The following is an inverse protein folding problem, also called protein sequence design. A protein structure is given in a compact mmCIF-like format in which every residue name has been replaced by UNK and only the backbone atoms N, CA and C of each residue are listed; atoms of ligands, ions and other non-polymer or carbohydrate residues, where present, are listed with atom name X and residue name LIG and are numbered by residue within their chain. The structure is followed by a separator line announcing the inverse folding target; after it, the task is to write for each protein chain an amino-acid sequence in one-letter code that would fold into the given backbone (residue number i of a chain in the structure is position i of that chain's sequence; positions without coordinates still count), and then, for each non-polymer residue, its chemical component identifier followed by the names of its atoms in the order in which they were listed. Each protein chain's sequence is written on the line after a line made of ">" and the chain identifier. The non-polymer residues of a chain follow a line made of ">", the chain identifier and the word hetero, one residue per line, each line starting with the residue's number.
data_IF_295712635693
#
_entry.id   IF_295712635693
#
_cell.length_a   1.000
_cell.length_b   1.000
_cell.length_c   1.000
_cell.angle_alpha   90.00
_cell.angle_beta   90.00
_cell.angle_gamma   90.00
#
_symmetry.space_group_name_H-M   'P 1'
#
loop_
_entity.id
_entity.type
_entity.pdbx_description
1 polymer ?
#
# COMPACT_ATOMS: atom_id res chain seq x y z
N UNK A 1 -28.18 -17.09 -11.86
CA UNK A 1 -27.29 -17.86 -12.08
C UNK A 1 -26.04 -16.69 -13.31
N UNK A 2 -25.46 -17.06 -12.33
CA UNK A 2 -23.94 -16.64 -13.22
C UNK A 2 -23.92 -16.60 -14.84
N UNK A 3 -23.76 -15.77 -15.47
CA UNK A 3 -23.72 -16.26 -16.98
C UNK A 3 -22.38 -16.61 -16.87
N UNK A 4 -21.93 -17.84 -17.82
CA UNK A 4 -20.33 -18.20 -18.12
C UNK A 4 -19.71 -17.01 -18.39
N UNK A 5 -18.13 -17.06 -18.02
CA UNK A 5 -17.34 -16.02 -18.66
C UNK A 5 -17.15 -16.16 -20.10
N UNK A 6 -16.78 -15.01 -20.47
CA UNK A 6 -16.77 -15.48 -21.90
C UNK A 6 -15.01 -15.95 -22.17
N UNK A 7 -14.66 -16.85 -23.11
CA UNK A 7 -13.78 -17.25 -23.57
C UNK A 7 -12.59 -16.34 -23.73
N UNK A 8 -12.79 -15.28 -24.30
CA UNK A 8 -11.60 -14.24 -24.39
C UNK A 8 -11.57 -13.48 -23.60
N UNK A 9 -12.35 -13.24 -22.35
CA UNK A 9 -12.66 -12.65 -21.06
C UNK A 9 -11.61 -13.46 -20.35
N UNK A 10 -11.89 -14.66 -20.04
CA UNK A 10 -11.32 -15.60 -19.21
C UNK A 10 -9.41 -15.94 -20.02
N UNK A 11 -9.15 -15.58 -21.36
CA UNK A 11 -7.95 -15.65 -21.46
C UNK A 11 -7.04 -14.20 -21.46
N UNK A 12 -8.02 -13.23 -21.91
CA UNK A 12 -7.18 -12.28 -21.35
C UNK A 12 -6.40 -11.89 -19.58
N UNK A 13 -7.84 -12.08 -18.97
CA UNK A 13 -7.05 -12.31 -17.33
C UNK A 13 -6.15 -13.62 -16.89
N UNK A 14 -6.26 -14.69 -17.56
CA UNK A 14 -5.21 -15.41 -17.04
C UNK A 14 -3.37 -14.92 -17.87
N UNK A 15 -3.90 -14.19 -19.35
CA UNK A 15 -2.47 -13.82 -19.66
C UNK A 15 -2.38 -12.25 -18.53
N UNK A 16 -3.10 -11.17 -17.94
CA UNK A 16 -3.36 -10.54 -17.19
C UNK A 16 -2.17 -10.13 -16.02
N UNK A 17 -2.77 -11.72 -15.47
CA UNK A 17 -2.28 -12.65 -14.61
C UNK A 17 -0.85 -12.43 -14.34
N UNK A 18 -0.18 -12.95 -15.94
CA UNK A 18 1.36 -13.84 -15.64
C UNK A 18 2.36 -12.80 -16.37
N UNK A 19 1.34 -11.18 -16.66
CA UNK A 19 2.28 -10.64 -17.32
C UNK A 19 2.56 -11.63 -19.16
N UNK A 20 3.00 -12.20 -18.93
CA UNK A 20 3.40 -13.29 -20.24
C UNK A 20 2.93 -14.69 -19.91
N UNK A 21 2.87 -15.59 -21.13
CA UNK A 21 2.44 -16.90 -20.70
C UNK A 21 2.85 -17.54 -22.32
N UNK A 22 3.36 -19.10 -22.10
CA UNK A 22 3.36 -19.77 -23.34
C UNK A 22 1.94 -20.17 -23.77
N UNK A 23 1.54 -20.16 -24.97
CA UNK A 23 0.45 -20.81 -25.90
C UNK A 23 -0.10 -22.04 -25.30
N UNK A 24 1.36 -23.12 -24.99
CA UNK A 24 0.90 -23.86 -24.50
C UNK A 24 0.99 -24.29 -22.84
N UNK A 25 1.18 -22.97 -21.85
CA UNK A 25 0.68 -23.16 -20.80
C UNK A 25 -0.70 -22.48 -20.69
N UNK A 26 -1.28 -21.37 -21.63
CA UNK A 26 -3.13 -21.68 -21.61
C UNK A 26 -3.59 -22.55 -22.03
N UNK A 27 -3.07 -23.40 -23.36
CA UNK A 27 -3.61 -24.48 -23.55
C UNK A 27 -3.84 -25.57 -22.52
N UNK A 28 -3.46 -26.00 -21.33
CA UNK A 28 -3.09 -26.64 -20.34
C UNK A 28 -4.38 -25.60 -19.50
N UNK A 29 -4.43 -24.09 -19.06
CA UNK A 29 -4.93 -24.15 -17.80
C UNK A 29 -6.30 -23.94 -18.59
N UNK A 30 -6.75 -23.45 -19.88
CA UNK A 30 -7.74 -23.52 -20.43
C UNK A 30 -8.84 -24.73 -20.81
N UNK A 31 -7.98 -25.34 -21.38
CA UNK A 31 -8.03 -27.28 -22.03
C UNK A 31 -8.57 -26.86 -23.85
N UNK A 32 -7.76 -25.62 -24.21
CA UNK A 32 -8.00 -25.17 -25.55
C UNK A 32 -6.70 -25.68 -26.37
N UNK A 33 -6.62 -26.26 -27.71
CA UNK A 33 -5.52 -26.58 -28.46
C UNK A 33 -5.34 -25.21 -29.28
N UNK A 34 -3.72 -25.16 -28.96
CA UNK A 34 -2.90 -23.83 -29.14
C UNK A 34 -3.32 -22.82 -30.41
N UNK A 35 -3.90 -23.38 -31.74
CA UNK A 35 -4.69 -23.09 -32.88
C UNK A 35 -5.81 -22.52 -32.63
N UNK A 36 -6.73 -23.04 -31.50
CA UNK A 36 -8.09 -22.18 -31.36
C UNK A 36 -7.89 -21.19 -30.31
N UNK A 37 -6.76 -21.14 -29.86
CA UNK A 37 -5.85 -20.27 -28.73
C UNK A 37 -5.52 -19.11 -29.92
N UNK A 38 -4.25 -18.96 -30.81
CA UNK A 38 -4.45 -18.01 -31.96
C UNK A 38 -5.51 -17.70 -32.61
N UNK A 39 -6.85 -18.46 -33.21
CA UNK A 39 -7.71 -17.95 -33.61
C UNK A 39 -8.44 -16.99 -32.55
N UNK A 40 -8.34 -17.18 -31.15
CA UNK A 40 -9.60 -16.26 -30.00
C UNK A 40 -8.35 -15.37 -29.55
N UNK A 41 -7.31 -15.61 -29.69
CA UNK A 41 -6.23 -14.21 -29.20
C UNK A 41 -5.97 -13.39 -30.37
N UNK A 42 -5.97 -13.16 -31.83
CA UNK A 42 -6.38 -12.66 -32.76
C UNK A 42 -7.01 -10.86 -32.56
N UNK A 43 -8.27 -10.92 -32.17
CA UNK A 43 -8.93 -10.17 -31.75
C UNK A 43 -8.10 -8.99 -30.87
N UNK A 44 -7.75 -9.40 -29.26
CA UNK A 44 -7.43 -8.52 -28.61
C UNK A 44 -6.28 -8.31 -29.17
N UNK A 45 -5.09 -8.55 -29.40
CA UNK A 45 -3.82 -8.54 -30.43
C UNK A 45 -4.17 -7.27 -31.88
N UNK A 46 -5.32 -7.37 -32.15
CA UNK A 46 -5.67 -6.79 -33.16
C UNK A 46 -5.70 -4.76 -32.58
N UNK A 47 -6.84 -5.09 -31.62
CA UNK A 47 -7.29 -3.86 -30.68
C UNK A 47 -6.05 -3.50 -30.26
N UNK A 48 -4.56 -4.20 -29.97
CA UNK A 48 -3.45 -3.69 -29.09
C UNK A 48 -3.39 -4.35 -27.59
N UNK A 49 -4.58 -4.76 -27.52
CA UNK A 49 -4.21 -5.41 -25.75
C UNK A 49 -3.17 -6.15 -25.37
N UNK A 50 -2.65 -7.08 -26.26
CA UNK A 50 -1.81 -8.02 -26.28
C UNK A 50 -0.74 -7.75 -27.21
N UNK A 51 0.61 -8.63 -27.30
CA UNK A 51 1.40 -8.80 -28.48
C UNK A 51 1.69 -10.18 -27.91
N UNK A 52 2.04 -10.60 -29.12
CA UNK A 52 3.26 -11.87 -29.09
C UNK A 52 4.45 -11.68 -29.19
N UNK A 53 5.42 -12.46 -28.52
CA UNK A 53 6.78 -12.46 -28.73
C UNK A 53 7.20 -13.04 -30.23
N UNK A 54 8.82 -12.74 -30.40
CA UNK A 54 8.82 -13.59 -32.09
C UNK A 54 8.58 -15.02 -32.13
N UNK A 55 8.27 -15.06 -33.25
CA UNK A 55 8.03 -16.86 -33.12
C UNK A 55 6.63 -17.57 -33.13
N UNK A 56 5.38 -16.07 -32.20
CA UNK A 56 4.50 -16.28 -32.05
C UNK A 56 4.30 -17.47 -30.47
N UNK A 57 5.61 -17.73 -29.71
CA UNK A 57 5.82 -18.55 -28.78
C UNK A 57 5.36 -18.06 -27.39
N UNK A 58 5.44 -17.13 -27.08
CA UNK A 58 4.46 -16.09 -25.99
C UNK A 58 2.95 -15.52 -26.25
N UNK A 59 2.30 -15.11 -25.85
CA UNK A 59 1.78 -14.05 -25.64
C UNK A 59 1.73 -13.06 -24.24
N UNK A 60 1.71 -11.83 -24.18
CA UNK A 60 1.73 -10.92 -23.07
C UNK A 60 1.03 -9.88 -23.06
N UNK A 61 0.65 -9.08 -22.20
CA UNK A 61 -0.14 -7.77 -22.28
C UNK A 61 1.13 -7.05 -23.20
N UNK A 62 0.53 -6.06 -23.80
CA UNK A 62 0.93 -4.75 -24.77
C UNK A 62 1.60 -3.95 -23.81
N UNK A 63 2.88 -3.62 -23.73
CA UNK A 63 3.46 -2.65 -22.92
C UNK A 63 2.78 -0.82 -23.35
N UNK A 64 3.04 -1.15 -24.72
CA UNK A 64 2.61 -0.20 -25.66
C UNK A 64 1.31 0.26 -25.68
N UNK A 65 0.10 -0.22 -25.18
CA UNK A 65 -1.40 0.02 -25.22
C UNK A 65 -1.49 1.06 -24.41
N UNK A 66 -0.99 1.92 -23.09
CA UNK A 66 -1.35 2.87 -22.58
C UNK A 66 -0.28 2.84 -21.09
N UNK A 67 -0.99 3.76 -20.65
CA UNK A 67 0.16 3.97 -19.33
C UNK A 67 -1.00 4.21 -18.07
N UNK A 68 -0.62 3.98 -17.08
CA UNK A 68 -1.14 4.54 -15.86
C UNK A 68 -0.53 4.92 -14.78
N UNK A 69 -0.99 5.48 -13.91
CA UNK A 69 -0.82 6.47 -12.86
C UNK A 69 -0.57 6.22 -11.33
N UNK A 70 0.18 5.95 -10.65
CA UNK A 70 -0.27 5.26 -9.50
C UNK A 70 0.26 6.80 -8.59
N UNK A 71 -0.01 6.89 -7.28
CA UNK A 71 -0.11 8.15 -6.84
C UNK A 71 -0.29 7.87 -5.07
N UNK A 72 0.76 8.12 -4.66
CA UNK A 72 0.83 8.02 -2.88
C UNK A 72 0.49 9.55 -2.29
N UNK A 73 -0.29 9.64 -1.68
CA UNK A 73 -1.12 10.76 -1.49
C UNK A 73 -0.42 10.88 0.30
N UNK A 74 0.63 11.47 0.81
CA UNK A 74 1.22 11.81 1.94
C UNK A 74 0.66 12.71 2.54
N UNK A 75 0.70 13.35 4.25
CA UNK A 75 0.63 14.81 4.50
C UNK A 75 1.11 15.82 4.25
N UNK A 76 2.27 15.71 3.41
CA UNK A 76 3.30 17.23 3.37
C UNK A 76 4.36 16.43 1.51
N UNK A 77 4.01 15.27 1.01
CA UNK A 77 4.17 15.10 -0.27
C UNK A 77 3.34 14.79 -0.99
N UNK A 78 3.12 14.64 -2.58
CA UNK A 78 2.66 13.55 -3.29
C UNK A 78 3.62 12.96 -3.85
N UNK A 79 3.76 11.93 -4.38
CA UNK A 79 4.58 10.86 -4.88
C UNK A 79 3.98 10.60 -5.97
N UNK A 80 4.27 10.65 -7.48
CA UNK A 80 4.22 10.12 -8.60
C UNK A 80 4.64 9.10 -9.59
N UNK A 81 4.02 8.00 -9.68
CA UNK A 81 4.89 6.49 -10.63
C UNK A 81 4.10 6.80 -11.81
N UNK A 82 4.30 7.14 -12.87
CA UNK A 82 4.25 6.81 -14.35
C UNK A 82 4.51 5.28 -14.35
N UNK A 83 3.84 4.59 -15.12
CA UNK A 83 3.99 2.78 -15.60
C UNK A 83 3.46 3.00 -17.00
N UNK A 84 4.04 1.76 -17.92
CA UNK A 84 3.50 1.64 -18.83
C UNK A 84 2.58 0.12 -18.48
N UNK A 85 1.71 -0.43 -19.52
CA UNK A 85 1.03 -0.99 -19.30
C UNK A 85 1.62 -2.60 -18.66
N UNK A 86 2.37 -2.64 -18.59
CA UNK A 86 2.99 -3.93 -17.55
C UNK A 86 3.19 -3.76 -16.30
N UNK A 87 3.81 -2.31 -16.20
CA UNK A 87 3.61 -1.72 -14.56
C UNK A 87 5.02 -1.45 -14.61
N UNK A 88 6.19 -1.95 -15.82
CA UNK A 88 7.15 -0.72 -15.43
C UNK A 88 7.06 0.19 -15.45
N UNK A 89 7.87 0.90 -14.43
CA UNK A 89 8.16 2.23 -14.17
C UNK A 89 8.56 2.79 -15.27
N UNK A 90 7.99 4.14 -16.02
CA UNK A 90 8.85 5.26 -16.71
C UNK A 90 9.39 5.86 -16.34
N UNK A 91 8.41 6.70 -15.57
CA UNK A 91 8.92 7.74 -14.64
C UNK A 91 8.27 8.05 -13.27
N UNK A 92 8.96 8.89 -12.35
CA UNK A 92 8.57 9.54 -11.27
C UNK A 92 8.59 11.07 -11.27
N UNK A 93 7.73 11.40 -10.22
CA UNK A 93 7.88 12.73 -9.90
C UNK A 93 7.39 13.14 -8.16
N UNK A 94 8.38 14.01 -7.37
CA UNK A 94 7.51 14.07 -6.27
C UNK A 94 7.13 15.59 -6.22
N UNK A 95 6.03 16.07 -5.66
CA UNK A 95 5.49 17.20 -5.29
C UNK A 95 5.87 17.28 -3.86
N UNK A 96 6.13 18.70 -3.36
CA UNK A 96 5.58 18.99 -1.92
C UNK A 96 4.16 19.69 -1.89
N UNK A 97 4.03 19.47 -0.96
CA UNK A 97 2.09 19.57 -0.69
C UNK A 97 2.28 20.32 0.67
N UNK A 98 1.46 21.53 1.31
CA UNK A 98 0.91 21.71 2.58
C UNK A 98 -0.11 21.35 3.00
N UNK A 99 -0.97 21.04 3.78
CA UNK A 99 -1.94 20.76 4.69
C UNK A 99 -2.71 21.34 4.40
N UNK A 100 -2.78 22.72 4.71
CA UNK A 100 -3.79 23.68 4.69
C UNK A 100 -4.18 23.88 3.14
N UNK A 101 -3.92 23.31 2.03
CA UNK A 101 -3.69 23.50 1.00
C UNK A 101 -4.86 23.10 0.19
N UNK A 102 -5.92 22.68 0.98
CA UNK A 102 -7.65 21.92 1.08
C UNK A 102 -7.52 21.41 -0.35
N UNK A 103 -8.32 20.40 0.11
CA UNK A 103 -8.81 19.71 -0.65
C UNK A 103 -9.06 19.89 -2.58
N UNK A 104 -9.19 20.99 -2.89
CA UNK A 104 -9.75 21.31 -4.15
C UNK A 104 -8.31 21.50 -5.16
N UNK A 105 -7.30 22.27 -3.94
CA UNK A 105 -5.98 22.70 -4.61
C UNK A 105 -5.02 21.37 -5.04
N UNK A 106 -5.47 20.59 -3.93
CA UNK A 106 -4.68 18.88 -3.95
C UNK A 106 -5.00 18.25 -5.26
N UNK A 107 -6.47 18.28 -5.48
CA UNK A 107 -6.62 17.55 -6.97
C UNK A 107 -6.38 18.33 -7.92
N UNK A 108 -6.08 19.82 -7.79
CA UNK A 108 -5.45 20.74 -9.19
C UNK A 108 -4.09 19.94 -9.41
N UNK A 109 -3.49 19.77 -8.62
CA UNK A 109 -2.36 19.56 -8.15
C UNK A 109 -1.98 17.81 -8.80
N UNK A 110 -2.54 16.84 -8.31
CA UNK A 110 -2.94 15.54 -8.80
C UNK A 110 -3.12 15.42 -10.48
N UNK A 111 -3.98 16.07 -10.62
CA UNK A 111 -4.46 16.39 -11.90
C UNK A 111 -3.29 16.90 -12.93
N UNK A 112 -2.49 17.51 -12.57
CA UNK A 112 -1.42 19.04 -13.31
C UNK A 112 -0.84 17.47 -13.39
N UNK A 113 -0.18 16.99 -11.99
CA UNK A 113 1.17 16.25 -11.97
C UNK A 113 1.12 14.87 -13.18
N UNK A 114 -0.34 14.10 -12.61
CA UNK A 114 -0.90 13.41 -13.53
C UNK A 114 -0.72 13.54 -15.16
N UNK A 115 -1.00 14.66 -15.51
CA UNK A 115 -1.02 14.92 -16.84
C UNK A 115 0.21 15.78 -17.53
N UNK A 116 1.25 16.27 -16.75
CA UNK A 116 3.05 16.55 -17.10
C UNK A 116 3.53 15.33 -17.03
N UNK A 117 3.27 14.48 -16.12
CA UNK A 117 3.72 13.19 -15.92
C UNK A 117 3.94 11.72 -17.77
N UNK A 118 2.71 12.20 -17.98
CA UNK A 118 2.12 11.36 -19.23
C UNK A 118 2.65 12.01 -20.18
N UNK A 119 2.30 13.25 -20.44
CA UNK A 119 2.66 14.50 -21.55
C UNK A 119 4.33 13.98 -21.88
N UNK A 120 4.87 13.85 -20.37
CA UNK A 120 6.82 14.12 -20.86
C UNK A 120 6.96 13.16 -21.04
N UNK A 121 6.22 11.54 -21.10
CA UNK A 121 6.90 10.34 -21.85
C UNK A 121 6.44 9.96 -22.84
N UNK A 122 5.14 10.70 -23.45
CA UNK A 122 4.44 10.59 -24.40
C UNK A 122 3.13 9.10 -23.93
N UNK A 123 2.08 8.89 -24.90
CA UNK A 123 1.25 8.26 -24.64
C UNK A 123 -0.23 8.52 -24.33
N UNK A 124 -0.60 7.44 -23.50
CA UNK A 124 -1.86 7.53 -23.19
C UNK A 124 -2.52 6.83 -22.01
N UNK A 125 -2.62 7.79 -20.54
CA UNK A 125 -3.17 7.53 -19.52
C UNK A 125 -4.60 6.58 -19.71
N UNK A 126 -4.33 5.57 -18.74
CA UNK A 126 -5.67 4.61 -18.63
C UNK A 126 -6.37 4.15 -17.86
N UNK A 127 -5.80 4.99 -16.42
CA UNK A 127 -6.02 4.39 -15.35
C UNK A 127 -5.46 5.08 -14.38
N UNK A 128 -6.15 6.01 -13.18
CA UNK A 128 -4.98 6.03 -12.18
C UNK A 128 -5.89 5.64 -10.66
N UNK A 129 -4.55 5.93 -9.95
CA UNK A 129 -5.19 4.60 -8.50
C UNK A 129 -3.89 6.03 -7.24
N UNK A 130 -4.73 5.95 -6.40
CA UNK A 130 -3.94 6.92 -5.11
C UNK A 130 -4.43 5.87 -3.85
N UNK A 131 -3.13 5.83 -3.17
CA UNK A 131 -2.95 5.88 -1.61
C UNK A 131 -3.69 7.15 -1.15
N UNK A 132 -4.53 7.00 0.06
CA UNK A 132 -4.76 8.07 1.29
C UNK A 132 -4.42 8.13 1.98
N UNK A 133 -3.95 9.07 2.76
CA UNK A 133 -3.42 8.26 5.01
C UNK A 133 -4.87 8.54 5.26
N UNK A 134 -6.31 7.76 5.01
CA UNK A 134 -7.55 7.98 5.30
C UNK A 134 -8.37 6.99 5.41
N UNK A 135 -9.59 6.43 5.82
CA UNK A 135 -10.20 6.17 5.24
C UNK A 135 -11.18 5.77 4.26
N UNK A 136 -11.12 5.10 3.22
CA UNK A 136 -11.64 5.29 2.29
C UNK A 136 -13.00 4.45 1.51
N UNK A 137 -14.18 4.66 0.95
CA UNK A 137 -15.03 4.08 0.74
C UNK A 137 -14.41 4.11 -0.22
N UNK A 138 -13.89 2.62 -0.84
CA UNK A 138 -13.12 2.54 -2.28
C UNK A 138 -13.80 2.04 -3.54
N UNK A 139 -15.05 2.03 -3.12
CA UNK A 139 -16.72 1.29 -3.94
C UNK A 139 -16.88 2.73 -4.66
N UNK A 140 -17.23 4.18 -3.50
CA UNK A 140 -18.11 5.04 -4.10
C UNK A 140 -16.41 6.17 -4.56
N UNK A 141 -15.86 6.15 -4.20
CA UNK A 141 -14.28 6.77 -4.41
C UNK A 141 -14.38 8.36 -3.45
N UNK A 142 -15.14 7.54 -2.55
CA UNK A 142 -15.05 8.95 -1.35
C UNK A 142 -14.01 9.01 -0.17
N UNK A 143 -13.14 9.83 0.02
CA UNK A 143 -12.55 10.02 1.32
C UNK A 143 -13.01 10.07 2.87
N UNK A 144 -13.16 9.35 3.57
CA UNK A 144 -14.14 10.46 4.46
C UNK A 144 -14.10 11.02 5.21
N UNK A 145 -12.91 11.21 6.27
CA UNK A 145 -11.51 12.30 6.31
C UNK A 145 -10.40 12.07 6.24
N UNK A 146 -9.54 13.21 6.64
CA UNK A 146 -8.36 12.37 6.65
C UNK A 146 -7.57 13.58 7.80
N UNK A 147 -7.23 13.26 8.93
CA UNK A 147 -6.73 13.77 10.11
C UNK A 147 -5.72 14.84 9.47
N UNK A 148 -4.65 14.69 8.95
CA UNK A 148 -3.53 15.12 8.33
C UNK A 148 -3.56 16.22 7.27
N UNK A 149 -5.41 16.31 6.95
CA UNK A 149 -4.91 17.28 5.55
C UNK A 149 -7.17 18.01 6.23
N UNK A 150 -6.18 18.86 6.21
CA UNK A 150 -8.20 19.88 6.58
C UNK A 150 -8.98 20.00 5.83
N UNK A 151 -10.12 19.89 5.99
CA UNK A 151 -11.21 20.02 5.13
C UNK A 151 -11.51 18.95 4.12
N UNK A 152 -10.69 18.17 4.45
CA UNK A 152 -11.33 16.69 3.93
C UNK A 152 -12.16 15.60 4.51
N UNK A 153 -13.37 16.24 4.29
CA UNK A 153 -14.55 15.70 4.91
C UNK A 153 -15.21 15.28 3.67
N UNK A 154 -15.66 14.02 3.83
CA UNK A 154 -16.53 13.23 2.51
C UNK A 154 -15.91 13.62 1.34
N UNK A 155 -15.22 13.64 0.81
CA UNK A 155 -14.24 14.23 -0.12
C UNK A 155 -14.43 13.29 -1.69
N UNK A 156 -15.81 13.38 -2.31
CA UNK A 156 -15.56 12.34 -3.57
C UNK A 156 -14.36 12.73 -4.27
N UNK A 157 -12.92 12.50 -3.92
CA UNK A 157 -12.12 12.59 -4.49
C UNK A 157 -12.14 12.08 -6.16
N UNK A 158 -12.36 10.49 -6.18
CA UNK A 158 -12.48 9.47 -7.19
C UNK A 158 -13.13 10.05 -8.13
N UNK A 159 -14.75 10.63 -8.20
CA UNK A 159 -15.12 11.32 -9.13
C UNK A 159 -15.08 12.26 -9.89
N UNK A 160 -14.68 13.28 -8.66
CA UNK A 160 -13.81 14.50 -9.22
C UNK A 160 -12.76 14.21 -10.13
N UNK A 161 -12.19 13.27 -10.05
CA UNK A 161 -10.81 13.15 -10.56
C UNK A 161 -11.13 12.29 -12.10
N UNK A 162 -11.83 11.64 -12.11
CA UNK A 162 -12.60 10.77 -13.27
C UNK A 162 -12.93 12.31 -14.24
N UNK A 163 -13.87 13.03 -13.68
CA UNK A 163 -14.57 13.92 -14.65
C UNK A 163 -13.07 14.56 -15.44
N UNK A 164 -12.47 14.92 -14.14
CA UNK A 164 -11.36 16.02 -15.00
C UNK A 164 -9.73 15.34 -15.68
N UNK A 165 -9.66 14.06 -15.51
CA UNK A 165 -8.73 13.08 -16.38
C UNK A 165 -9.25 12.21 -17.48
N UNK A 166 -10.37 12.19 -17.32
CA UNK A 166 -11.43 11.24 -18.53
C UNK A 166 -11.14 9.75 -17.92
N UNK A 167 -10.46 9.17 -17.13
CA UNK A 167 -9.93 7.87 -17.14
C UNK A 167 -10.92 7.35 -15.82
N UNK A 168 -10.69 6.07 -15.53
CA UNK A 168 -10.82 5.44 -14.20
C UNK A 168 -9.97 6.04 -12.89
N UNK A 169 -10.85 6.03 -12.15
CA UNK A 169 -9.66 6.39 -10.82
C UNK A 169 -10.11 5.46 -9.59
N UNK A 170 -8.98 5.09 -9.01
CA UNK A 170 -9.38 3.99 -7.62
C UNK A 170 -8.57 4.62 -6.10
N UNK A 171 -9.59 4.76 -5.34
CA UNK A 171 -8.41 5.24 -3.87
C UNK A 171 -8.69 4.19 -2.96
N UNK A 172 -7.55 4.13 -2.33
CA UNK A 172 -7.23 2.95 -1.08
C UNK A 172 -6.51 3.50 0.04
N UNK A 173 -6.89 3.10 0.91
CA UNK A 173 -5.72 3.45 2.07
C UNK A 173 -4.79 3.19 1.25
N UNK A 174 -3.56 3.97 2.45
CA UNK A 174 -2.57 3.93 2.01
C UNK A 174 -1.50 2.95 2.51
N UNK A 175 -1.90 2.06 3.69
CA UNK A 175 -1.34 0.80 4.40
C UNK A 175 -1.89 -0.50 3.42
N UNK A 176 -3.07 -0.24 2.93
CA UNK A 176 -4.05 -1.41 2.01
C UNK A 176 -3.05 -1.37 0.91
N UNK A 177 -2.49 0.00 0.17
CA UNK A 177 -1.79 0.21 -0.92
C UNK A 177 -0.32 -0.45 -0.74
N UNK A 178 0.17 0.14 0.46
CA UNK A 178 1.70 -0.74 0.97
C UNK A 178 1.68 -2.59 0.63
N UNK A 179 -0.05 -3.07 1.12
CA UNK A 179 0.04 -4.44 1.28
C UNK A 179 -0.18 -4.57 -0.08
N UNK A 180 -0.85 -3.92 -1.22
CA UNK A 180 -0.97 -4.35 -2.63
C UNK A 180 0.32 -4.78 -3.58
N UNK A 181 1.60 -3.34 -3.49
CA UNK A 181 2.99 -3.13 -3.44
C UNK A 181 3.62 -4.29 -3.04
N UNK A 182 3.51 -4.78 -1.84
CA UNK A 182 4.60 -6.15 -0.86
C UNK A 182 4.03 -7.24 -2.16
N UNK A 183 2.62 -7.57 -1.78
CA UNK A 183 2.03 -8.71 -2.50
C UNK A 183 2.45 -8.84 -4.20
N UNK A 184 3.07 -7.84 -4.49
CA UNK A 184 3.15 -7.52 -6.17
C UNK A 184 4.98 -7.82 -6.18
N UNK A 185 5.05 -6.83 -5.82
CA UNK A 185 7.16 -6.79 -5.62
C UNK A 185 7.64 -6.55 -4.71
N UNK A 186 7.52 -6.67 -3.11
CA UNK A 186 7.95 -7.11 -2.06
C UNK A 186 8.09 -8.57 -1.62
N UNK A 187 8.23 -8.53 -0.57
CA UNK A 187 8.67 -9.35 0.68
C UNK A 187 7.27 -10.51 0.63
N UNK A 188 5.95 -10.05 0.56
CA UNK A 188 4.84 -10.94 0.01
C UNK A 188 4.42 -11.53 -1.01
N UNK A 189 5.31 -11.52 -2.16
CA UNK A 189 5.35 -11.68 -2.99
C UNK A 189 5.20 -13.16 -2.96
N UNK A 190 3.93 -13.26 -3.47
CA UNK A 190 2.88 -15.20 -3.94
C UNK A 190 2.82 -15.81 -2.49
N UNK A 191 2.62 -14.67 -1.49
CA UNK A 191 2.11 -15.32 0.12
C UNK A 191 0.75 -14.61 0.06
N UNK A 192 -0.36 -16.47 0.29
CA UNK A 192 -1.63 -15.52 0.37
C UNK A 192 -2.33 -14.85 1.95
N UNK A 193 -2.00 -15.02 2.87
CA UNK A 193 -2.06 -14.30 3.91
C UNK A 193 -0.94 -13.75 4.77
N UNK A 194 -0.77 -12.58 4.75
CA UNK A 194 0.13 -11.81 5.08
C UNK A 194 -0.44 -10.56 5.94
N UNK A 195 0.49 -10.08 6.67
CA UNK A 195 -0.02 -8.67 7.43
C UNK A 195 0.86 -7.56 7.28
N UNK A 196 0.97 -6.85 7.04
CA UNK A 196 1.68 -5.08 6.62
C UNK A 196 1.29 -4.30 7.95
N UNK A 197 2.08 -3.93 8.42
CA UNK A 197 2.24 -2.79 9.55
C UNK A 197 3.43 -2.06 9.11
N UNK A 198 2.43 -0.80 8.93
CA UNK A 198 3.58 0.28 8.36
C UNK A 198 3.38 1.25 9.53
N UNK A 199 4.85 1.66 10.29
CA UNK A 199 5.02 2.54 10.97
C UNK A 199 6.23 4.05 11.03
N UNK A 200 5.06 5.07 10.85
CA UNK A 200 5.63 5.97 10.64
C UNK A 200 5.42 7.41 11.35
N UNK A 201 4.37 8.46 11.17
CA UNK A 201 3.95 9.31 11.77
C UNK A 201 3.15 8.72 13.16
N UNK A 202 2.22 7.97 12.06
CA UNK A 202 0.76 6.85 12.66
C UNK A 202 1.12 5.33 12.57
N UNK A 203 0.45 4.70 12.90
CA UNK A 203 0.99 3.25 12.60
C UNK A 203 -0.71 2.26 12.08
N UNK A 204 -0.46 2.02 11.06
CA UNK A 204 -1.77 1.51 9.83
C UNK A 204 -1.15 -0.21 9.68
N UNK A 205 -2.30 -0.61 9.49
CA UNK A 205 -1.86 -1.74 8.42
C UNK A 205 -2.53 -1.89 7.58
N UNK A 206 -2.00 -3.30 6.37
CA UNK A 206 -2.91 -3.61 5.28
C UNK A 206 -3.00 -5.56 5.51
N UNK A 207 -3.87 -6.38 5.23
CA UNK A 207 -4.36 -6.94 5.51
C UNK A 207 -4.50 -8.34 4.13
N UNK A 208 -3.81 -9.35 3.73
CA UNK A 208 -3.73 -9.62 2.76
C UNK A 208 -4.77 -11.36 3.40
N UNK A 209 -5.56 -11.78 2.63
CA UNK A 209 -6.37 -13.10 3.12
C UNK A 209 -6.54 -14.13 1.57
N UNK A 210 -6.36 -14.96 1.78
CA UNK A 210 -6.28 -16.03 0.24
C UNK A 210 -6.00 -15.28 -0.75
N UNK A 211 -4.94 -14.74 -1.24
CA UNK A 211 -4.46 -14.02 -1.88
C UNK A 211 -5.14 -12.35 -2.65
N UNK A 212 -5.91 -12.31 -1.88
CA UNK A 212 -6.64 -10.73 -1.41
C UNK A 212 -6.68 -9.85 -0.45
N UNK A 213 -6.71 -8.79 -0.83
CA UNK A 213 -6.95 -7.38 0.37
C UNK A 213 -7.79 -7.59 0.62
N UNK A 214 -7.59 -8.02 2.36
CA UNK A 214 -9.18 -7.89 3.00
C UNK A 214 -9.33 -6.81 3.68
N UNK A 215 -10.88 -5.99 3.42
CA UNK A 215 -11.17 -4.93 3.75
C UNK A 215 -12.08 -4.91 4.91
N UNK A 216 -12.52 -5.73 5.21
CA UNK A 216 -13.76 -5.90 6.38
C UNK A 216 -14.91 -5.59 5.79
N UNK A 217 -16.34 -5.61 6.75
CA UNK A 217 -17.16 -4.96 6.70
C UNK A 217 -17.48 -3.38 5.80
N UNK A 218 -16.98 -2.36 6.59
CA UNK A 218 -16.69 -1.23 6.39
C UNK A 218 -15.51 -0.08 5.61
N UNK A 219 -14.46 -1.03 5.28
CA UNK A 219 -13.52 -0.76 4.69
C UNK A 219 -12.43 -0.75 5.54
N UNK A 220 -12.69 -1.13 6.86
CA UNK A 220 -11.80 -0.67 8.57
C UNK A 220 -11.02 -2.19 9.20
N UNK A 221 -10.63 -2.86 7.94
CA UNK A 221 -9.47 -4.03 8.39
C UNK A 221 -8.20 -3.42 8.44
N UNK A 222 -7.99 -3.65 9.46
CA UNK A 222 -6.40 -3.78 9.65
C UNK A 222 -5.85 -1.82 10.18
N UNK A 223 -7.46 -1.59 10.77
CA UNK A 223 -7.30 -0.45 11.68
C UNK A 223 -6.32 -0.53 13.34
N UNK A 224 -5.38 -1.33 12.87
CA UNK A 224 -4.80 -2.31 13.91
C UNK A 224 -4.17 -0.81 15.49
N UNK A 225 -4.24 0.64 14.90
CA UNK A 225 -3.72 1.33 15.86
C UNK A 225 -4.52 1.67 16.71
N UNK A 226 -5.75 1.30 16.93
CA UNK A 226 -6.79 1.25 18.02
C UNK A 226 -6.90 0.29 18.84
N UNK A 227 -5.76 -1.09 18.61
CA UNK A 227 -5.82 -2.25 19.65
C UNK A 227 -5.68 -1.69 20.87
N UNK A 228 -5.97 -1.98 22.04
CA UNK A 228 -6.00 -1.53 24.07
C UNK A 228 -5.00 -2.92 23.89
N UNK A 229 -4.05 -2.56 24.53
CA UNK A 229 -3.34 -3.60 25.09
C UNK A 229 -2.72 -3.96 26.76
N UNK A 230 -3.51 -2.50 27.18
CA UNK A 230 -3.62 -2.66 28.69
C UNK A 230 -4.92 -2.18 29.31
N UNK A 231 -5.48 -3.37 29.14
CA UNK A 231 -7.15 -3.46 29.83
C UNK A 231 -7.65 -2.60 30.76
N UNK A 232 -6.90 -2.11 31.93
CA UNK A 232 -7.38 -1.01 32.60
C UNK A 232 -7.34 0.30 31.81
N UNK A 233 -6.56 0.36 30.97
CA UNK A 233 -6.88 1.72 30.31
C UNK A 233 -8.32 2.05 29.11
N UNK A 234 -9.07 0.74 29.17
CA UNK A 234 -9.68 0.73 27.79
C UNK A 234 -11.24 2.48 27.64
N UNK A 235 -11.36 3.02 29.04
CA UNK A 235 -11.98 3.93 28.82
C UNK A 235 -11.03 5.56 28.62
N UNK A 236 -10.09 5.26 28.65
CA UNK A 236 -9.35 6.59 28.28
C UNK A 236 -9.57 6.51 26.69
N UNK A 237 -9.47 8.34 26.60
CA UNK A 237 -9.44 8.56 25.30
C UNK A 237 -8.19 8.85 24.90
N UNK A 238 -7.65 8.34 24.24
CA UNK A 238 -6.74 8.23 23.19
C UNK A 238 -6.53 9.64 21.95
N UNK A 239 -7.51 10.20 21.52
CA UNK A 239 -8.28 11.19 20.36
C UNK A 239 -7.89 10.50 19.32
N UNK A 240 -7.80 10.87 18.24
CA UNK A 240 -7.96 10.08 17.15
C UNK A 240 -6.80 9.27 16.75
N UNK A 241 -6.16 8.47 17.54
CA UNK A 241 -4.97 8.00 17.96
C UNK A 241 -5.03 6.89 18.29
N UNK A 242 -5.52 5.77 18.23
CA UNK A 242 -5.96 4.73 19.43
C UNK A 242 -4.79 4.33 20.54
N UNK A 243 -4.97 3.80 21.54
CA UNK A 243 -3.73 3.20 21.97
C UNK A 243 -2.66 2.37 21.75
N UNK A 244 -2.74 1.73 20.88
CA UNK A 244 -1.59 1.13 20.60
C UNK A 244 -0.86 1.86 19.47
N UNK A 245 -0.83 3.12 18.70
CA UNK A 245 -0.59 3.96 17.76
C UNK A 245 0.13 4.85 18.80
N UNK A 246 -0.21 5.03 20.44
CA UNK A 246 0.18 6.56 21.41
C UNK A 246 1.29 5.89 21.74
N UNK A 247 1.82 4.60 21.63
CA UNK A 247 3.08 4.20 21.77
C UNK A 247 3.77 3.69 20.73
N UNK A 248 3.26 2.33 19.41
CA UNK A 248 3.86 2.09 18.56
C UNK A 248 3.93 3.20 17.36
N UNK A 249 4.41 4.59 17.03
CA UNK A 249 4.31 5.18 16.21
C UNK A 249 5.89 6.13 16.24
N UNK A 250 5.74 7.23 15.53
CA UNK A 250 6.46 8.51 15.98
C UNK A 250 6.23 9.42 16.71
N UNK A 251 5.19 9.41 16.78
CA UNK A 251 4.38 10.01 17.62
C UNK A 251 4.57 10.03 19.19
N UNK A 252 4.64 8.38 19.27
CA UNK A 252 4.57 7.87 20.63
C UNK A 252 6.14 8.08 21.19
N UNK A 253 6.93 7.76 20.04
CA UNK A 253 8.45 7.54 20.30
C UNK A 253 9.01 8.71 20.54
N UNK A 254 8.68 9.94 20.34
CA UNK A 254 8.73 11.42 20.37
C UNK A 254 8.52 11.47 21.89
N UNK A 255 7.16 11.26 22.35
CA UNK A 255 6.20 11.73 23.14
C UNK A 255 7.10 10.85 24.66
N UNK A 256 7.69 9.50 24.72
CA UNK A 256 8.02 8.76 25.50
C UNK A 256 9.49 8.84 25.82
N UNK A 257 10.17 9.29 24.40
CA UNK A 257 11.38 10.30 24.30
C UNK A 257 11.46 11.69 25.14
N UNK A 258 10.67 12.31 25.03
CA UNK A 258 10.70 13.86 25.81
C UNK A 258 10.43 13.37 27.34
N UNK A 259 9.91 12.52 27.80
CA UNK A 259 9.62 11.86 29.10
C UNK A 259 11.04 11.33 30.15
N UNK A 260 11.74 11.03 29.00
CA UNK A 260 12.83 10.35 29.40
C UNK A 260 14.43 10.77 28.86
N UNK A 261 14.84 11.80 27.88
CA UNK A 261 15.47 12.13 27.40
C UNK A 261 15.66 13.93 27.88
N UNK A 262 17.24 14.15 28.37
CA UNK A 262 16.98 15.73 28.47
C UNK A 262 17.86 16.65 27.01
N UNK A 263 16.62 16.99 26.59
CA UNK A 263 16.08 17.61 25.19
C UNK A 263 15.65 18.79 25.48
N UNK A 264 15.78 19.95 24.62
CA UNK A 264 14.90 21.08 24.65
C UNK A 264 13.69 20.83 24.62
N UNK A 265 12.78 21.55 25.46
CA UNK A 265 11.42 21.00 25.49
C UNK A 265 10.79 21.99 24.82
N UNK A 266 11.08 21.51 23.65
CA UNK A 266 9.83 22.15 22.45
C UNK A 266 8.88 21.16 21.41
N UNK A 267 7.76 21.12 21.56
CA UNK A 267 6.82 21.02 20.38
C UNK A 267 6.07 19.82 20.70
N UNK A 268 4.82 20.46 21.08
CA UNK A 268 3.72 19.44 21.07
C UNK A 268 3.49 19.74 19.37
N UNK A 269 4.51 19.25 18.89
CA UNK A 269 4.18 19.57 17.49
C UNK A 269 3.79 18.25 16.73
N UNK A 270 2.42 18.63 15.70
CA UNK A 270 1.87 17.19 15.04
C UNK A 270 2.47 16.84 13.71
N UNK A 271 2.12 15.93 13.29
CA UNK A 271 3.02 15.12 12.01
C UNK A 271 4.48 15.40 12.01
N UNK A 272 5.13 15.96 10.99
CA UNK A 272 6.23 15.86 10.28
C UNK A 272 7.41 16.46 11.73
N UNK A 273 7.09 17.36 12.95
CA UNK A 273 7.78 17.20 13.39
C UNK A 273 8.06 16.33 14.48
N UNK A 274 6.47 15.86 14.76
CA UNK A 274 7.08 14.35 15.73
C UNK A 274 7.68 13.11 15.24
N UNK A 275 8.29 13.34 13.66
CA UNK A 275 8.85 12.40 12.78
C UNK A 275 10.02 12.57 13.64
N UNK A 276 10.69 14.10 13.28
CA UNK A 276 11.66 14.79 13.71
C UNK A 276 12.51 14.15 15.03
N UNK A 277 11.76 14.61 16.34
CA UNK A 277 11.67 14.03 17.35
C UNK A 277 12.08 12.76 17.94
N UNK A 278 11.23 11.52 17.11
CA UNK A 278 11.28 10.04 16.99
C UNK A 278 12.37 9.43 16.53
N UNK A 279 13.17 10.34 15.42
CA UNK A 279 15.00 10.46 15.09
C UNK A 279 15.73 11.25 16.53
N UNK A 280 15.87 12.07 16.46
CA UNK A 280 16.47 12.43 18.09
C UNK A 280 16.50 10.91 19.00
N UNK A 281 15.59 10.53 18.99
CA UNK A 281 15.45 9.02 20.12
C UNK A 281 16.34 8.09 19.77
N UNK A 282 16.57 7.94 18.37
CA UNK A 282 16.98 6.95 17.54
C UNK A 282 18.63 7.19 17.85
N UNK A 283 18.48 8.46 17.36
CA UNK A 283 20.39 8.90 17.38
C UNK A 283 20.73 9.17 18.69
N UNK A 284 20.07 9.34 19.54
CA UNK A 284 20.73 8.98 21.12
C UNK A 284 20.85 7.63 21.44
N UNK A 285 19.57 6.33 20.95
CA UNK A 285 19.93 4.87 20.56
C UNK A 285 21.50 4.31 20.07
N UNK A 286 21.59 4.84 19.09
CA UNK A 286 22.89 4.63 18.05
C UNK A 286 24.04 5.42 18.74
N UNK A 287 24.05 6.23 19.86
CA UNK A 287 24.99 6.52 20.30
C UNK A 287 25.46 5.97 22.02
N UNK A 288 24.21 4.91 21.94
CA UNK A 288 24.01 4.42 23.53
C UNK A 288 23.99 4.76 24.34
N UNK A 289 22.95 5.72 24.03
CA UNK A 289 21.95 6.16 25.57
C UNK A 289 21.22 5.33 26.34
N UNK A 290 21.06 5.01 27.62
CA UNK A 290 20.75 3.99 27.96
C UNK A 290 18.95 4.34 28.62
N UNK A 291 19.18 5.29 28.28
CA UNK A 291 17.58 5.83 28.96
C UNK A 291 17.01 5.70 27.06
N UNK A 292 17.62 6.43 26.44
CA UNK A 292 16.92 6.29 24.68
C UNK A 292 16.54 4.47 24.47
N UNK A 293 17.43 3.68 24.93
CA UNK A 293 17.75 1.88 24.35
C UNK A 293 16.00 1.44 25.20
N UNK A 294 16.21 2.03 26.55
CA UNK A 294 14.81 1.64 27.35
C UNK A 294 13.79 2.05 26.43
N UNK A 295 13.48 3.65 25.86
CA UNK A 295 12.26 3.77 25.66
C UNK A 295 11.76 2.96 24.13
N UNK A 296 13.38 2.99 23.25
CA UNK A 296 13.34 1.91 22.10
C UNK A 296 12.66 0.55 22.20
N UNK A 297 13.36 0.08 23.21
CA UNK A 297 12.70 -1.59 23.91
C UNK A 297 11.61 -1.87 24.13
N UNK A 298 11.35 -0.68 24.97
CA UNK A 298 9.41 -0.85 25.81
C UNK A 298 8.38 -0.78 24.16
N UNK A 299 9.19 0.45 23.55
CA UNK A 299 7.89 0.34 22.26
C UNK A 299 7.90 -0.94 21.01
N UNK A 300 9.50 -1.69 20.86
CA UNK A 300 9.23 -2.80 20.23
C UNK A 300 8.74 -3.90 21.11
N UNK A 301 8.75 -3.84 22.11
CA UNK A 301 7.97 -4.66 23.36
C UNK A 301 6.77 -4.66 23.01
N UNK A 302 6.26 -4.03 22.80
CA UNK A 302 4.60 -3.42 22.57
C UNK A 302 4.36 -3.61 21.29
N UNK A 303 5.03 -3.28 20.53
CA UNK A 303 4.87 -3.50 19.03
C UNK A 303 4.26 -5.47 18.80
N UNK A 304 5.98 -5.77 19.35
CA UNK A 304 5.91 -7.43 19.73
C UNK A 304 4.41 -7.92 20.01
N UNK A 305 4.32 -7.44 21.08
CA UNK A 305 2.75 -8.40 21.94
C UNK A 305 1.53 -7.67 20.85
N UNK A 306 1.63 -6.70 20.37
CA UNK A 306 0.21 -6.13 19.04
C UNK A 306 0.07 -7.30 18.08
N UNK A 307 1.63 -7.34 17.61
CA UNK A 307 1.87 -8.65 16.87
C UNK A 307 1.28 -9.64 17.11
N UNK A 308 1.52 -10.36 18.10
CA UNK A 308 0.97 -11.60 18.90
C UNK A 308 -0.33 -11.92 18.96
N UNK A 309 -1.18 -10.04 19.24
CA UNK A 309 -2.66 -10.77 18.93
C UNK A 309 -3.29 -10.23 17.66
N UNK A 310 -2.37 -10.09 16.60
CA UNK A 310 -2.49 -10.06 15.19
C UNK A 310 -2.39 -11.47 14.84
N UNK A 311 -1.15 -11.62 14.69
CA UNK A 311 -1.43 -13.64 14.67
C UNK A 311 -2.26 -14.59 15.33
N UNK A 312 -2.96 -14.41 16.57
CA UNK A 312 -3.50 -14.81 17.20
C UNK A 312 -5.22 -15.08 16.54
N UNK A 313 -5.51 -13.90 16.17
CA UNK A 313 -6.91 -13.28 14.86
C UNK A 313 -6.60 -13.98 13.51
N UNK A 314 -5.48 -13.81 13.18
CA UNK A 314 -5.45 -13.89 12.07
C UNK A 314 -4.64 -14.97 10.95
N UNK A 315 -3.72 -15.71 11.77
CA UNK A 315 -2.65 -17.02 11.79
C UNK A 315 -2.22 -16.58 10.24
N UNK A 316 -1.62 -15.39 10.37
CA UNK A 316 -0.53 -15.02 9.09
C UNK A 316 0.24 -16.00 8.51
N UNK A 317 0.86 -16.64 7.20
CA UNK A 317 1.53 -17.40 6.82
C UNK A 317 3.17 -15.95 6.83
N UNK A 318 3.51 -14.66 7.20
CA UNK A 318 4.30 -13.82 6.99
C UNK A 318 3.50 -12.42 7.59
N UNK A 319 4.40 -11.39 8.45
CA UNK A 319 4.30 -10.39 8.75
C UNK A 319 5.21 -9.28 8.42
N UNK A 320 4.95 -8.39 7.82
CA UNK A 320 5.94 -7.47 6.89
C UNK A 320 5.59 -6.11 7.56
N UNK A 321 7.09 -5.62 8.04
CA UNK A 321 6.96 -4.64 8.97
C UNK A 321 7.76 -3.46 7.52
N UNK A 322 6.89 -2.19 7.84
CA UNK A 322 7.49 -0.99 7.15
C UNK A 322 7.08 0.07 7.41
N UNK A 323 7.41 1.16 7.25
CA UNK A 323 7.08 2.83 7.17
C UNK A 323 8.86 3.34 7.62
N UNK A 324 8.54 4.67 8.14
CA UNK A 324 10.12 5.52 8.20
C UNK A 324 10.71 5.02 9.88
N UNK A 325 10.03 4.39 10.70
CA UNK A 325 10.01 4.19 12.08
C UNK A 325 11.15 2.74 11.88
N UNK A 326 10.52 1.81 11.10
CA UNK A 326 11.13 0.31 10.88
C UNK A 326 12.57 0.76 10.39
N UNK A 327 12.87 1.75 9.64
CA UNK A 327 14.40 1.99 9.31
C UNK A 327 15.59 2.85 10.39
N UNK A 328 14.81 3.29 11.17
CA UNK A 328 15.41 3.78 12.89
C UNK A 328 16.33 2.94 13.46
N UNK A 329 15.74 2.04 13.86
CA UNK A 329 16.33 0.49 14.76
C UNK A 329 16.12 -1.07 13.84
N UNK A 330 16.60 -1.67 12.58
CA UNK A 330 15.90 -2.16 12.30
C UNK A 330 15.99 -3.84 12.30
N UNK A 331 17.52 -3.80 13.07
CA UNK A 331 17.98 -5.02 13.48
C UNK A 331 17.70 -5.18 14.96
N UNK A 332 17.57 -4.55 15.52
CA UNK A 332 17.08 -4.07 17.25
C UNK A 332 15.29 -4.56 17.12
N UNK A 333 14.59 -3.81 16.21
CA UNK A 333 13.10 -4.10 16.14
C UNK A 333 12.87 -5.52 15.83
N UNK A 334 13.05 -6.12 14.96
CA UNK A 334 13.07 -7.16 14.31
C UNK A 334 13.59 -8.30 15.48
N UNK A 335 14.34 -8.64 16.05
CA UNK A 335 15.33 -9.16 17.33
C UNK A 335 14.47 -9.53 18.39
N UNK A 336 13.63 -8.25 18.53
CA UNK A 336 12.95 -7.98 20.11
C UNK A 336 11.46 -8.11 19.24
N UNK A 337 11.07 -7.61 18.51
CA UNK A 337 9.82 -8.26 18.11
C UNK A 337 9.67 -10.37 17.62
N UNK A 338 10.56 -10.39 16.83
CA UNK A 338 10.74 -12.02 16.96
C UNK A 338 11.10 -12.98 18.66
N UNK A 339 11.72 -12.28 18.73
CA UNK A 339 12.11 -12.65 20.60
C UNK A 339 10.50 -13.11 21.23
N UNK A 340 9.81 -12.11 21.04
CA UNK A 340 8.33 -12.18 21.74
C UNK A 340 7.70 -12.68 21.07
N UNK A 341 7.43 -13.03 19.61
CA UNK A 341 6.50 -13.78 19.05
C UNK A 341 6.98 -15.56 19.06
N UNK A 342 7.83 -15.64 19.27
CA UNK A 342 8.49 -16.76 19.15
C UNK A 342 8.32 -17.39 20.59
N UNK A 343 8.22 -16.40 21.78
CA UNK A 343 8.20 -16.86 22.90
C UNK A 343 7.03 -17.59 23.02
N UNK A 344 6.31 -17.18 22.11
CA UNK A 344 4.43 -17.72 22.35
C UNK A 344 4.45 -18.46 21.25
N UNK A 345 4.72 -18.43 20.37
CA UNK A 345 4.17 -19.63 18.73
C UNK A 345 5.27 -20.20 18.90
N UNK A 346 6.68 -20.34 19.71
CA UNK A 346 7.83 -21.28 19.34
C UNK A 346 8.02 -21.98 18.23
N UNK A 347 7.90 -23.30 17.25
CA UNK A 347 8.03 -23.31 16.10
C UNK A 347 6.96 -22.82 15.11
N UNK A 348 6.18 -22.34 15.55
CA UNK A 348 4.44 -22.28 14.84
C UNK A 348 4.63 -20.70 14.71
N UNK A 349 5.77 -20.00 15.21
CA UNK A 349 5.82 -18.43 15.02
C UNK A 349 6.05 -18.53 13.17
N UNK A 350 5.26 -17.35 12.77
CA UNK A 350 5.37 -16.99 11.29
C UNK A 350 6.84 -16.07 11.18
N UNK A 351 7.43 -16.31 9.91
CA UNK A 351 8.81 -14.91 9.65
C UNK A 351 7.95 -14.09 9.74
N UNK A 352 9.12 -13.03 10.17
CA UNK A 352 8.78 -11.71 10.50
C UNK A 352 9.95 -10.59 9.38
N UNK A 353 9.86 -9.98 8.69
CA UNK A 353 10.26 -9.45 7.54
C UNK A 353 10.05 -8.16 7.80
N UNK A 354 11.41 -7.02 6.94
CA UNK A 354 11.11 -5.58 6.86
C UNK A 354 10.47 -5.40 5.39
N UNK A 355 9.68 -4.41 4.98
CA UNK A 355 9.30 -3.98 3.98
C UNK A 355 10.94 -4.56 3.17
N UNK A 356 10.32 -4.88 1.80
CA UNK A 356 11.97 -4.54 0.38
C UNK A 356 11.55 -3.26 -0.54
N UNK A 357 10.48 -2.91 -0.15
CA UNK A 357 10.26 -1.32 -0.71
C UNK A 357 10.31 -0.04 -0.60
N UNK A 358 10.70 -0.27 0.92
CA UNK A 358 10.62 0.89 1.42
C UNK A 358 9.43 1.86 1.66
N UNK A 359 10.07 2.88 0.93
CA UNK A 359 9.10 4.41 0.90
C UNK A 359 7.90 4.15 -0.16
N UNK A 360 8.17 3.13 -1.04
CA UNK A 360 7.84 2.87 -2.50
C UNK A 360 6.69 2.26 -2.80
N UNK A 361 6.58 1.21 -1.30
CA UNK A 361 5.58 -0.17 -1.07
C UNK A 361 3.85 0.77 -1.71
N UNK A 362 3.31 1.74 -0.95
CA UNK A 362 2.09 2.74 -1.51
C UNK A 362 1.94 2.66 -2.88
N UNK A 363 3.54 3.55 -3.67
CA UNK A 363 3.60 3.79 -4.55
C UNK A 363 3.22 2.30 -5.61
N UNK A 364 3.96 1.82 -5.57
CA UNK A 364 3.68 0.12 -6.39
C UNK A 364 2.54 -0.34 -5.96
N UNK A 365 1.78 -0.09 -5.11
CA UNK A 365 0.41 -0.60 -5.15
C UNK A 365 -0.61 0.18 -5.64
N UNK A 366 -0.26 1.71 -5.67
CA UNK A 366 -1.40 2.22 -6.90
C UNK A 366 -1.09 1.93 -8.29
N UNK A 367 0.44 1.93 -8.40
CA UNK A 367 0.26 1.01 -9.77
C UNK A 367 -0.32 0.09 -10.13
N UNK A 368 -0.07 -0.99 -9.40
CA UNK A 368 -0.86 -2.30 -9.50
C UNK A 368 -2.11 -2.39 -9.80
N UNK A 369 -2.65 -1.39 -8.42
CA UNK A 369 -4.18 -0.87 -8.67
C UNK A 369 -4.84 0.02 -9.84
N UNK A 370 -3.97 0.45 -10.65
CA UNK A 370 -4.55 1.73 -12.05
C UNK A 370 -4.09 -0.04 -12.75
N UNK A 371 -3.10 -0.61 -12.77
CA UNK A 371 -3.33 -1.52 -13.94
C UNK A 371 -4.36 -2.37 -13.44
N UNK A 372 -4.85 -3.36 -12.56
CA UNK A 372 -5.94 -4.05 -12.69
C UNK A 372 -7.00 -3.19 -12.86
N UNK A 373 -7.35 -2.01 -12.32
CA UNK A 373 -8.40 -1.00 -12.96
C UNK A 373 -8.69 -1.39 -14.30
N UNK A 374 -7.55 -0.90 -14.85
CA UNK A 374 -7.55 -0.55 -16.08
C UNK A 374 -7.76 -2.09 -17.42
N UNK A 375 -7.20 -2.60 -16.82
CA UNK A 375 -7.42 -4.15 -17.26
C UNK A 375 -8.72 -4.83 -17.53
N UNK A 376 -9.45 -4.08 -15.55
CA UNK A 376 -10.37 -4.78 -16.20
C UNK A 376 -11.67 -4.07 -16.52
N UNK A 377 -11.48 -3.05 -16.65
CA UNK A 377 -11.93 -1.85 -17.85
C UNK A 377 -12.15 -2.50 -19.23
N UNK A 378 -10.96 -3.20 -20.01
CA UNK A 378 -10.97 -4.23 -21.28
C UNK A 378 -11.96 -5.27 -20.93
N UNK A 379 -11.61 -6.03 -19.61
CA UNK A 379 -12.61 -6.98 -19.77
C UNK A 379 -13.97 -7.36 -19.81
N UNK A 380 -14.31 -6.28 -18.85
CA UNK A 380 -15.62 -5.59 -19.17
C UNK A 380 -16.46 -5.79 -20.43
N UNK A 381 -15.37 -4.81 -21.96
CA UNK A 381 -15.78 -4.99 -23.02
C UNK A 381 -15.49 -6.17 -23.78
N UNK A 382 -15.07 -7.21 -23.41
CA UNK A 382 -15.05 -8.61 -23.86
C UNK A 382 -15.83 -9.61 -23.35
#
# INVERSE_FOLDING_TARGET
>A
MIKPESTLKLLFRQIAERESTSLHQLSRAIGLQPQSLLTKLRPLVKKGFLVFSEGHAQVGINPDYGQVVGIDLGGSHLHFALADFRGAVLAESDKKIRPEDGPQKLMGEIVEGARSLTAKVGGRLRALAIGVPSPVDAERGVVAFAYNLPGWKNIHLGHELEEKLRVPVFLENDCNMAAIGEHWHGVARGVDNFVIIAIGTGTGSGVFVNGKLYRGRTGSAGEVYRMNLEWPRWAENFGDSGHFESYVSGMGIAAEGHKALPGPAESAASGLAAERDAYFVFEAFRQGDPQARAVIEKIFTMLGVGIVNIISVLDPDLIVLGGGIAKGAPEFMLSTVEKIVQHIYKENAPPIKLSSLEDKAQTFGAVRAALDLAQQAIARRL
#
